data_IF_316799927301
#
_entry.id   IF_316799927301
#
_cell.length_a   1.000
_cell.length_b   1.000
_cell.length_c   1.000
_cell.angle_alpha   90.00
_cell.angle_beta   90.00
_cell.angle_gamma   90.00
#
_symmetry.space_group_name_H-M   'P 1'
#
loop_
_entity.id
_entity.type
_entity.pdbx_description
1 polymer ?
#
# COMPACT_ATOMS: atom_id res chain seq x y z
N UNK A 1 -11.70 -29.12 -8.01
CA UNK A 1 -10.58 -28.76 -6.22
C UNK A 1 -11.63 -28.01 -4.84
N UNK A 2 -11.51 -29.02 -3.78
CA UNK A 2 -12.03 -28.65 -3.28
C UNK A 2 -12.09 -27.47 -2.37
N UNK A 3 -11.09 -26.31 -2.43
CA UNK A 3 -10.76 -25.24 -1.86
C UNK A 3 -10.11 -24.12 -2.92
N UNK A 4 -10.63 -23.01 -2.65
CA UNK A 4 -9.82 -21.94 -3.55
C UNK A 4 -8.73 -21.81 -3.69
N UNK A 5 -7.98 -21.79 -4.68
CA UNK A 5 -6.29 -21.04 -4.56
C UNK A 5 -6.16 -19.86 -4.13
N UNK A 6 -6.30 -19.71 -2.30
CA UNK A 6 -6.20 -18.16 -1.91
C UNK A 6 -4.20 -18.11 -1.65
N UNK A 7 -3.86 -17.00 -2.27
CA UNK A 7 -2.57 -16.89 -2.04
C UNK A 7 -1.88 -16.77 -0.67
N UNK A 8 -3.04 -15.52 0.31
CA UNK A 8 -2.84 -15.07 1.47
C UNK A 8 -4.05 -15.02 1.79
N UNK A 9 -4.06 -15.56 3.11
CA UNK A 9 -5.76 -15.21 3.47
C UNK A 9 -5.69 -14.05 4.59
N UNK A 10 -6.52 -13.38 4.70
CA UNK A 10 -7.23 -12.25 4.63
C UNK A 10 -7.05 -11.92 6.44
N UNK A 11 -6.63 -13.35 7.01
CA UNK A 11 -6.73 -13.43 8.84
C UNK A 11 -4.71 -13.32 8.92
N UNK A 12 -4.40 -13.59 8.10
CA UNK A 12 -2.73 -13.41 7.92
C UNK A 12 -2.70 -12.28 7.45
N UNK A 13 -2.94 -11.27 6.95
CA UNK A 13 -2.39 -9.94 6.73
C UNK A 13 -2.76 -9.17 8.07
N UNK A 14 -1.97 -8.49 8.18
CA UNK A 14 -1.72 -7.63 8.97
C UNK A 14 -2.00 -6.02 8.76
N UNK A 15 -1.53 -5.44 7.33
CA UNK A 15 -1.60 -4.22 7.12
C UNK A 15 -1.91 -4.41 5.64
N UNK A 16 -3.13 -3.62 5.44
CA UNK A 16 -3.35 -3.26 4.03
C UNK A 16 -2.32 -1.51 3.83
N UNK A 17 -1.99 -1.78 2.25
CA UNK A 17 -1.36 -0.24 2.40
C UNK A 17 -1.68 -0.25 0.38
N UNK A 18 -2.69 0.86 0.55
CA UNK A 18 -3.06 1.36 -0.79
C UNK A 18 -2.44 2.86 -0.89
N UNK A 19 -2.62 3.36 -2.28
CA UNK A 19 -2.19 4.63 -2.53
C UNK A 19 -3.41 5.80 -1.73
N UNK A 20 -4.69 5.32 -1.22
CA UNK A 20 -5.61 5.89 -0.53
C UNK A 20 -4.84 6.02 0.87
N UNK A 21 -4.27 4.92 1.52
CA UNK A 21 -4.11 5.15 2.74
C UNK A 21 -3.08 3.69 3.43
N UNK A 22 -3.49 3.45 4.62
CA UNK A 22 -2.52 1.85 5.28
C UNK A 22 -4.03 1.78 6.41
N UNK A 23 -4.69 0.46 6.40
CA UNK A 23 -5.44 -0.55 7.26
C UNK A 23 -4.84 -1.21 8.31
N UNK A 24 -4.64 -0.85 9.45
CA UNK A 24 -3.62 -1.89 10.20
C UNK A 24 -4.86 -3.04 10.72
N UNK A 25 -4.97 -3.94 10.01
CA UNK A 25 -5.76 -4.80 10.35
C UNK A 25 -5.43 -6.02 11.33
N UNK A 26 -4.02 -5.86 11.59
CA UNK A 26 -3.78 -6.58 13.11
C UNK A 26 -4.34 -5.99 14.50
N UNK A 27 -5.50 -4.44 14.22
CA UNK A 27 -5.92 -4.21 15.39
C UNK A 27 -7.24 -3.91 15.23
N UNK A 28 -7.56 -4.88 14.13
CA UNK A 28 -9.10 -5.37 14.21
C UNK A 28 -9.92 -6.30 15.48
N UNK A 29 -10.96 -5.43 15.89
CA UNK A 29 -11.42 -6.79 17.24
C UNK A 29 -12.36 -7.24 16.80
N UNK A 30 -13.05 -7.31 15.34
CA UNK A 30 -14.05 -8.76 14.60
C UNK A 30 -13.50 -8.35 13.30
N UNK A 31 -14.16 -9.01 12.72
CA UNK A 31 -14.28 -9.58 10.62
C UNK A 31 -15.30 -8.12 10.23
N UNK A 32 -16.36 -7.89 11.12
CA UNK A 32 -16.50 -6.42 10.05
C UNK A 32 -15.95 -5.71 10.32
N UNK A 33 -15.16 -4.94 11.54
CA UNK A 33 -14.67 -4.12 11.60
C UNK A 33 -12.94 -4.34 10.58
N UNK A 34 -12.69 -5.43 10.44
CA UNK A 34 -11.45 -5.77 9.58
C UNK A 34 -11.93 -5.73 8.02
N UNK A 35 -13.12 -6.27 7.50
CA UNK A 35 -13.73 -4.93 6.17
C UNK A 35 -13.83 -3.57 5.88
N UNK A 36 -14.40 -2.84 7.13
CA UNK A 36 -14.58 -1.82 7.62
C UNK A 36 -13.31 -1.22 7.20
N UNK A 37 -12.45 -1.63 7.97
CA UNK A 37 -11.02 -1.36 7.68
C UNK A 37 -10.33 -0.63 6.07
N UNK A 38 -10.36 -2.06 5.33
CA UNK A 38 -9.48 -2.87 4.02
C UNK A 38 -10.69 -1.63 3.19
N UNK A 39 -12.16 -1.76 3.51
CA UNK A 39 -13.03 -0.97 3.00
C UNK A 39 -12.46 0.65 2.82
N UNK A 40 -12.25 1.38 3.95
CA UNK A 40 -11.64 2.80 3.94
C UNK A 40 -10.24 2.98 3.19
N UNK A 41 -9.73 1.64 2.88
CA UNK A 41 -8.58 2.22 2.31
C UNK A 41 -8.94 1.52 0.56
N UNK A 42 -9.52 1.36 -0.40
CA UNK A 42 -9.85 0.40 -1.40
C UNK A 42 -10.40 1.87 -2.09
N UNK A 43 -10.30 2.81 -2.06
CA UNK A 43 -10.70 3.56 -3.08
C UNK A 43 -12.11 3.92 -4.06
N UNK A 44 -11.76 3.94 -4.92
CA UNK A 44 -13.51 3.85 -5.75
C UNK A 44 -13.89 2.52 -6.33
N UNK A 45 -13.01 1.56 -5.36
CA UNK A 45 -13.56 -0.28 -5.76
C UNK A 45 -14.93 -0.71 -5.53
N UNK A 46 -15.41 -1.78 -6.10
CA UNK A 46 -16.89 -2.02 -5.23
C UNK A 46 -16.89 -2.26 -4.28
N UNK A 47 -15.66 -2.47 -3.20
CA UNK A 47 -15.17 -2.79 -1.89
C UNK A 47 -15.60 -1.31 -1.39
N UNK A 48 -14.75 -0.09 -1.68
CA UNK A 48 -14.43 1.28 -0.94
C UNK A 48 -15.95 2.03 -1.11
N UNK A 49 -16.59 1.31 -2.72
CA UNK A 49 -18.15 2.42 -2.60
C UNK A 49 -19.04 1.72 -1.54
N UNK A 50 -19.45 3.23 -1.05
CA UNK A 50 -20.89 2.64 0.17
C UNK A 50 -20.21 2.89 1.24
N UNK A 51 -18.90 3.02 1.59
CA UNK A 51 -18.49 3.05 3.05
C UNK A 51 -18.92 4.34 3.20
N UNK A 52 -19.24 4.28 4.65
CA UNK A 52 -19.44 5.28 5.66
C UNK A 52 -18.67 6.26 5.86
N UNK A 53 -18.53 7.84 5.36
CA UNK A 53 -17.39 8.90 5.85
C UNK A 53 -17.18 9.01 7.37
N UNK A 54 -18.33 8.35 8.17
CA UNK A 54 -18.10 9.20 9.92
C UNK A 54 -17.50 7.60 10.39
N UNK A 55 -17.58 6.36 9.82
CA UNK A 55 -17.06 5.51 10.06
C UNK A 55 -15.66 5.64 9.59
N UNK A 56 -15.69 5.79 8.55
CA UNK A 56 -13.93 5.86 8.16
C UNK A 56 -13.22 7.56 8.84
N UNK A 57 -13.85 8.65 9.24
CA UNK A 57 -13.10 9.57 10.08
C UNK A 57 -13.23 8.94 11.84
N UNK A 58 -13.56 7.92 12.07
CA UNK A 58 -13.49 6.89 13.19
C UNK A 58 -12.50 6.12 13.46
N UNK A 59 -12.74 5.59 12.10
CA UNK A 59 -11.17 4.32 11.94
C UNK A 59 -9.73 5.30 11.83
N UNK A 60 -10.02 6.48 11.37
CA UNK A 60 -8.76 7.37 11.20
C UNK A 60 -8.10 7.68 12.73
N UNK A 61 -9.43 7.90 13.77
CA UNK A 61 -8.84 9.29 14.85
C UNK A 61 -8.80 8.06 16.09
N UNK A 62 -9.09 7.06 15.43
CA UNK A 62 -8.28 5.31 16.30
C UNK A 62 -7.25 4.74 15.46
N UNK A 63 -6.58 5.47 14.97
CA UNK A 63 -5.38 5.46 14.17
C UNK A 63 -5.77 3.80 13.47
N UNK A 64 -6.52 3.21 13.65
CA UNK A 64 -7.04 2.00 12.98
C UNK A 64 -6.59 1.61 11.20
N UNK A 65 -7.11 3.38 10.66
CA UNK A 65 -6.93 3.54 9.28
C UNK A 65 -5.82 5.01 9.48
N UNK A 66 -4.58 4.80 8.76
CA UNK A 66 -3.90 6.15 8.46
C UNK A 66 -3.96 6.43 6.92
N UNK A 67 -4.32 7.77 6.30
CA UNK A 67 -3.96 8.66 5.25
C UNK A 67 -2.64 8.95 5.21
N UNK A 68 -1.96 9.24 4.39
CA UNK A 68 -0.73 10.16 3.83
C UNK A 68 -0.88 11.12 4.63
N UNK A 69 -1.52 12.09 5.16
CA UNK A 69 -2.10 13.64 5.63
C UNK A 69 -1.65 12.91 7.14
N UNK A 70 -2.12 11.91 7.72
CA UNK A 70 -1.71 11.66 9.44
C UNK A 70 -0.71 11.11 9.47
N UNK A 71 0.13 11.16 7.91
CA UNK A 71 1.50 10.45 9.04
C UNK A 71 2.50 11.83 8.39
N UNK A 72 1.88 13.16 8.10
CA UNK A 72 2.84 14.19 7.49
C UNK A 72 3.51 14.18 6.11
N UNK A 73 2.29 13.24 5.27
CA UNK A 73 2.90 13.19 3.47
C UNK A 73 1.83 13.89 2.84
N UNK A 74 2.27 14.86 1.96
CA UNK A 74 1.31 15.22 1.21
C UNK A 74 1.40 14.81 -0.02
N UNK A 75 0.48 14.48 -0.60
CA UNK A 75 0.14 13.47 -1.60
C UNK A 75 1.26 14.05 -3.21
N UNK A 76 0.87 15.10 -3.09
CA UNK A 76 1.98 15.76 -4.55
C UNK A 76 3.74 16.04 -4.38
N UNK A 77 3.80 15.05 -2.70
CA UNK A 77 5.45 15.48 -2.88
C UNK A 77 5.89 13.89 -3.77
N UNK A 78 4.86 13.11 -3.54
CA UNK A 78 5.18 11.83 -3.93
C UNK A 78 5.84 11.38 -5.62
N UNK A 79 7.06 12.13 -5.91
CA UNK A 79 7.32 12.14 -7.11
C UNK A 79 8.86 11.51 -7.45
N UNK A 80 9.02 11.43 -8.76
CA UNK A 80 10.05 10.57 -9.03
C UNK A 80 11.56 11.24 -8.42
N UNK A 81 11.75 12.24 -8.13
CA UNK A 81 12.61 12.93 -7.26
C UNK A 81 13.40 11.95 -6.47
N UNK A 82 11.96 11.61 -5.60
CA UNK A 82 12.59 10.77 -4.45
C UNK A 82 13.17 9.52 -4.58
N UNK A 83 13.58 8.86 -5.68
CA UNK A 83 14.04 7.61 -6.46
C UNK A 83 15.62 8.20 -6.44
N UNK A 84 16.35 7.59 -5.25
CA UNK A 84 17.92 7.42 -5.03
C UNK A 84 18.30 7.03 -6.49
N UNK A 85 17.60 5.93 -7.15
CA UNK A 85 18.19 5.56 -8.68
C UNK A 85 17.08 6.01 -9.48
N UNK A 86 17.05 6.68 -10.74
CA UNK A 86 15.77 6.88 -11.39
C UNK A 86 16.10 6.17 -12.78
N UNK A 87 16.83 5.42 -13.16
CA UNK A 87 17.22 4.12 -13.95
C UNK A 87 18.12 3.29 -13.54
N UNK A 88 18.15 1.86 -14.67
CA UNK A 88 19.57 0.95 -14.09
C UNK A 88 20.76 1.41 -14.53
N UNK A 89 20.61 2.48 -15.40
CA UNK A 89 22.21 3.07 -15.61
C UNK A 89 22.71 3.49 -14.47
N UNK A 90 22.18 3.99 -13.39
CA UNK A 90 22.39 4.75 -12.09
C UNK A 90 22.50 3.87 -11.07
N UNK A 91 21.70 2.98 -11.23
CA UNK A 91 22.13 1.61 -10.24
C UNK A 91 24.00 1.04 -10.88
N UNK A 92 24.06 0.27 -11.60
CA UNK A 92 25.47 0.55 -12.57
C UNK A 92 26.55 1.29 -11.48
N UNK A 93 25.95 2.58 -11.80
CA UNK A 93 26.71 3.50 -11.30
C UNK A 93 26.97 3.23 -9.85
N UNK A 94 25.72 3.27 -9.17
CA UNK A 94 25.90 3.60 -7.85
C UNK A 94 26.39 2.19 -7.00
N UNK A 95 27.03 0.72 -7.95
CA UNK A 95 27.71 -0.11 -8.19
C UNK A 95 28.54 -0.21 -7.64
N UNK A 96 29.63 0.95 -8.64
CA UNK A 96 30.73 0.50 -9.05
C UNK A 96 30.96 -0.10 -9.83
N UNK A 97 30.20 -0.19 -10.64
CA UNK A 97 29.99 -1.50 -12.36
C UNK A 97 30.03 -3.10 -11.49
N UNK A 98 29.96 -3.19 -10.59
CA UNK A 98 29.62 -4.56 -9.82
C UNK A 98 28.49 -5.07 -10.01
N UNK A 99 26.80 -4.22 -10.06
CA UNK A 99 25.87 -4.54 -10.57
C UNK A 99 25.71 -4.91 -12.50
N UNK A 100 25.98 -6.03 -13.22
CA UNK A 100 26.08 -6.27 -14.32
C UNK A 100 24.17 -6.44 -14.53
N UNK A 101 23.74 -5.64 -15.46
CA UNK A 101 22.23 -6.03 -15.53
C UNK A 101 22.60 -7.19 -16.79
N UNK A 102 21.13 -7.91 -17.01
CA UNK A 102 20.78 -8.70 -18.00
C UNK A 102 20.59 -7.77 -19.36
N UNK A 103 20.72 -8.13 -20.50
CA UNK A 103 21.02 -7.41 -21.81
C UNK A 103 19.47 -7.00 -21.96
N UNK A 104 18.60 -7.28 -21.15
CA UNK A 104 17.26 -6.64 -21.69
C UNK A 104 16.99 -5.38 -20.82
N UNK A 105 17.52 -4.93 -20.59
CA UNK A 105 18.07 -3.87 -19.05
C UNK A 105 19.15 -3.24 -19.96
N UNK A 106 20.12 -2.88 -20.65
CA UNK A 106 20.93 -2.49 -21.01
C UNK A 106 20.57 -1.83 -21.99
N UNK A 107 20.39 -0.53 -21.65
CA UNK A 107 20.12 0.98 -22.44
C UNK A 107 20.69 1.66 -23.46
N UNK A 108 22.37 0.90 -23.59
CA UNK A 108 23.34 1.58 -24.10
C UNK A 108 24.35 0.46 -24.97
#
# INVERSE_FOLDING_TARGET
>A
MPLAPVMIYGDDVTHVLTEEGIAYLYRAESLEERRAMVAAVAGITDIGLGVDAKRVAALRQSGKVVYPEDIGIRRSDATRSLLAAGSVADLVEWSDGLYNPPAKFRSW
#
